data_IF_677631464036
#
_entry.id   IF_677631464036
#
_cell.length_a   1.000
_cell.length_b   1.000
_cell.length_c   1.000
_cell.angle_alpha   90.00
_cell.angle_beta   90.00
_cell.angle_gamma   90.00
#
_symmetry.space_group_name_H-M   'P 1'
#
loop_
_entity.id
_entity.type
_entity.pdbx_description
1 polymer ?
#
# COMPACT_ATOMS: atom_id res chain seq x y z
N UNK A 1 -1.66 -6.10 -15.10
CA UNK A 1 -1.81 -5.04 -16.16
C UNK A 1 -2.62 -4.09 -15.19
N UNK A 2 -3.18 -3.32 -15.85
CA UNK A 2 -4.17 -1.89 -15.27
C UNK A 2 -5.46 -1.79 -15.52
N UNK A 3 -6.09 -2.42 -16.79
CA UNK A 3 -6.81 -2.22 -17.53
C UNK A 3 -8.27 -3.07 -16.49
N UNK A 4 -8.93 -2.30 -16.49
CA UNK A 4 -10.73 -2.79 -15.25
C UNK A 4 -11.19 -3.74 -16.06
N UNK A 5 -10.96 -4.13 -16.89
CA UNK A 5 -12.02 -5.68 -17.33
C UNK A 5 -10.60 -6.75 -16.80
N UNK A 6 -9.92 -6.79 -16.45
CA UNK A 6 -8.85 -7.50 -15.73
C UNK A 6 -9.19 -7.69 -14.53
N UNK A 7 -9.04 -6.55 -13.68
CA UNK A 7 -9.49 -6.51 -12.42
C UNK A 7 -11.44 -6.84 -11.89
N UNK A 8 -12.38 -6.58 -13.05
CA UNK A 8 -13.41 -7.03 -13.09
C UNK A 8 -13.41 -8.50 -13.28
N UNK A 9 -12.75 -8.88 -13.93
CA UNK A 9 -12.60 -10.88 -13.92
C UNK A 9 -12.70 -11.48 -13.10
N UNK A 10 -11.90 -10.46 -11.71
CA UNK A 10 -11.79 -11.42 -10.34
C UNK A 10 -11.97 -10.87 -9.25
N UNK A 11 -12.59 -9.59 -8.94
CA UNK A 11 -13.50 -8.54 -7.78
C UNK A 11 -14.55 -8.85 -7.65
N UNK A 12 -15.25 -9.31 -8.86
CA UNK A 12 -16.98 -9.64 -8.67
C UNK A 12 -16.66 -11.20 -7.63
N UNK A 13 -15.81 -11.91 -7.56
CA UNK A 13 -15.72 -13.12 -6.98
C UNK A 13 -15.06 -13.10 -5.84
N UNK A 14 -13.95 -12.10 -5.69
CA UNK A 14 -13.35 -12.01 -4.04
C UNK A 14 -14.47 -11.28 -3.27
N UNK A 15 -15.06 -10.54 -3.85
CA UNK A 15 -16.50 -9.88 -3.15
C UNK A 15 -17.31 -10.37 -2.67
N UNK A 16 -17.53 -11.94 -3.55
CA UNK A 16 -18.56 -12.55 -2.98
C UNK A 16 -17.95 -13.60 -2.10
N UNK A 17 -16.41 -13.69 -2.08
CA UNK A 17 -15.89 -14.80 -1.14
C UNK A 17 -15.50 -14.66 0.18
N UNK A 18 -15.51 -13.02 0.31
CA UNK A 18 -15.36 -12.50 1.99
C UNK A 18 -15.95 -11.17 1.94
N UNK A 19 -16.14 -10.56 3.27
CA UNK A 19 -16.40 -9.36 3.80
C UNK A 19 -14.88 -8.34 3.76
N UNK A 20 -13.99 -9.11 3.47
CA UNK A 20 -12.69 -8.09 3.54
C UNK A 20 -12.88 -6.59 2.56
N UNK A 21 -12.53 -5.38 3.31
CA UNK A 21 -11.93 -4.41 2.50
C UNK A 21 -11.61 -4.45 1.17
N UNK A 22 -11.61 -4.18 0.23
CA UNK A 22 -10.97 -4.53 -1.09
C UNK A 22 -10.50 -2.79 -1.57
N UNK A 23 -8.76 -3.02 -1.48
CA UNK A 23 -8.06 -1.72 -1.39
C UNK A 23 -7.34 -2.12 -3.43
N UNK A 24 -7.85 -1.04 -3.86
CA UNK A 24 -7.57 -0.69 -5.31
C UNK A 24 -6.51 0.19 -5.26
N UNK A 25 -4.95 -0.23 -6.03
CA UNK A 25 -3.58 0.87 -6.06
C UNK A 25 -4.45 1.40 -7.23
N UNK A 26 -3.98 3.00 -6.42
CA UNK A 26 -3.89 4.29 -7.77
C UNK A 26 -2.42 4.32 -8.49
N UNK A 27 -1.31 3.20 -8.20
CA UNK A 27 -0.06 3.23 -8.68
C UNK A 27 0.02 2.70 -9.88
N UNK A 28 -0.28 1.63 -10.62
CA UNK A 28 0.16 1.06 -11.77
C UNK A 28 1.38 0.70 -11.70
N UNK A 29 1.62 1.20 -13.18
CA UNK A 29 3.46 1.10 -13.40
C UNK A 29 3.76 2.61 -13.83
N UNK A 30 5.35 2.69 -13.85
CA UNK A 30 5.71 4.14 -14.24
C UNK A 30 5.46 4.80 -15.46
N UNK A 31 5.31 3.62 -16.61
CA UNK A 31 4.70 3.80 -18.15
C UNK A 31 3.76 4.32 -17.95
N UNK A 32 2.97 4.15 -17.27
CA UNK A 32 1.17 4.17 -16.97
C UNK A 32 0.90 5.51 -17.08
N UNK A 33 -0.20 6.04 -18.04
CA UNK A 33 -0.79 7.32 -18.02
C UNK A 33 -1.62 7.60 -16.64
N UNK A 34 -1.84 8.88 -15.87
CA UNK A 34 -3.13 8.58 -14.68
C UNK A 34 -4.31 8.07 -15.12
N UNK A 35 -4.57 8.22 -16.40
CA UNK A 35 -6.03 7.69 -16.82
C UNK A 35 -6.61 6.03 -16.87
N UNK A 36 -4.61 5.77 -17.60
CA UNK A 36 -5.28 4.15 -17.38
C UNK A 36 -4.57 3.61 -15.77
N UNK A 37 -3.78 4.26 -15.45
CA UNK A 37 -3.58 3.96 -13.58
C UNK A 37 -5.16 3.98 -12.72
N UNK A 38 -6.06 4.88 -13.30
CA UNK A 38 -7.43 5.33 -12.41
C UNK A 38 -8.51 4.54 -13.42
N UNK A 39 -8.08 3.49 -14.25
CA UNK A 39 -9.45 2.61 -15.52
C UNK A 39 -10.11 1.78 -14.22
N UNK A 40 -9.41 0.97 -13.29
CA UNK A 40 -9.68 -0.17 -12.72
C UNK A 40 -10.56 0.46 -11.36
N UNK A 41 -10.13 1.47 -10.64
CA UNK A 41 -10.59 1.97 -9.47
C UNK A 41 -11.84 2.81 -9.98
N UNK A 42 -11.45 3.73 -10.74
CA UNK A 42 -12.74 4.34 -11.74
C UNK A 42 -13.88 3.40 -12.13
N UNK A 43 -13.61 2.34 -12.63
CA UNK A 43 -14.46 1.16 -12.72
C UNK A 43 -15.66 0.54 -11.25
N UNK A 44 -14.31 0.06 -10.76
CA UNK A 44 -14.62 -0.70 -9.42
C UNK A 44 -15.44 -0.08 -8.31
N UNK A 45 -14.76 1.54 -8.55
CA UNK A 45 -15.63 2.42 -7.46
C UNK A 45 -15.54 1.68 -5.35
N UNK A 46 -13.94 1.12 -4.95
CA UNK A 46 -14.19 0.66 -4.29
C UNK A 46 -13.66 1.76 -2.83
N UNK A 47 -14.04 0.74 -1.85
CA UNK A 47 -14.04 1.49 -0.71
C UNK A 47 -12.87 2.16 0.13
N UNK A 48 -11.61 1.62 -0.56
CA UNK A 48 -10.43 2.80 -0.06
C UNK A 48 -9.64 2.08 -1.37
N UNK A 49 -8.49 2.97 -1.88
CA UNK A 49 -7.57 3.25 -2.24
C UNK A 49 -6.33 3.38 -2.44
N UNK A 50 -4.94 2.62 -2.67
CA UNK A 50 -3.63 3.05 -2.20
C UNK A 50 -3.37 4.21 -3.07
N UNK A 51 -2.52 5.43 -2.27
CA UNK A 51 -1.87 6.58 -2.70
C UNK A 51 -0.83 6.45 -2.79
N UNK A 52 -0.17 6.50 -3.83
CA UNK A 52 1.89 6.95 -3.15
C UNK A 52 1.87 8.46 -2.94
N UNK A 53 2.11 8.82 -2.21
CA UNK A 53 2.47 10.81 -1.83
C UNK A 53 3.17 11.39 -2.49
N UNK A 54 3.83 10.74 -3.33
CA UNK A 54 5.34 11.40 -3.57
C UNK A 54 5.89 10.52 -5.49
N UNK A 55 6.90 11.65 -6.39
CA UNK A 55 7.09 10.68 -6.79
C UNK A 55 8.50 10.70 -6.31
N UNK A 56 9.13 9.26 -7.01
CA UNK A 56 10.14 8.61 -6.55
C UNK A 56 10.57 8.33 -7.58
N UNK A 57 11.74 7.43 -7.37
CA UNK A 57 13.20 6.34 -8.06
C UNK A 57 11.73 5.29 -7.78
N UNK A 58 11.96 4.18 -7.65
CA UNK A 58 11.13 2.92 -8.46
C UNK A 58 12.70 1.85 -8.42
N UNK A 59 13.63 1.32 -8.08
CA UNK A 59 14.93 0.82 -8.25
C UNK A 59 14.85 -0.63 -7.90
N UNK A 60 14.48 -2.16 -8.97
CA UNK A 60 14.39 -3.35 -8.28
C UNK A 60 15.71 -3.99 -8.87
N UNK A 61 16.61 -2.98 -9.50
CA UNK A 61 17.70 -3.90 -10.66
C UNK A 61 18.63 -4.91 -10.03
N UNK A 62 18.73 -4.30 -8.48
CA UNK A 62 19.41 -5.42 -7.40
C UNK A 62 19.01 -6.32 -7.51
N UNK A 63 17.66 -7.47 -7.98
CA UNK A 63 17.02 -8.44 -7.60
C UNK A 63 17.19 -8.91 -8.71
N UNK A 64 17.39 -8.36 -10.05
CA UNK A 64 18.20 -9.10 -11.32
C UNK A 64 19.01 -9.76 -11.17
N UNK A 65 20.60 -9.45 -10.31
CA UNK A 65 21.60 -10.20 -10.10
C UNK A 65 21.32 -11.64 -9.21
N UNK A 66 20.32 -11.60 -8.66
CA UNK A 66 20.03 -12.92 -7.06
C UNK A 66 19.08 -13.63 -8.52
N UNK A 67 18.18 -13.36 -9.33
CA UNK A 67 17.61 -14.29 -9.89
C UNK A 67 18.54 -15.06 -11.11
N UNK A 68 18.36 -16.28 -11.27
CA UNK A 68 19.01 -17.40 -12.35
C UNK A 68 17.82 -17.91 -13.25
N UNK A 69 16.30 -18.03 -13.11
CA UNK A 69 15.90 -18.75 -13.46
C UNK A 69 14.76 -17.96 -13.77
N UNK A 70 14.30 -17.51 -15.05
CA UNK A 70 13.37 -16.46 -15.41
C UNK A 70 12.31 -17.38 -16.14
N UNK A 71 10.85 -17.33 -15.61
CA UNK A 71 9.78 -17.64 -16.27
C UNK A 71 9.57 -16.86 -17.42
N UNK A 72 9.57 -15.84 -17.57
CA UNK A 72 9.02 -14.55 -18.96
C UNK A 72 10.77 -14.74 -19.55
N UNK A 73 10.19 -13.75 -20.93
CA UNK A 73 11.46 -12.80 -21.89
C UNK A 73 11.52 -11.73 -20.61
N UNK A 74 10.28 -11.08 -20.71
CA UNK A 74 10.53 -9.94 -20.19
C UNK A 74 10.64 -9.12 -18.86
N UNK A 75 11.05 -10.59 -17.95
CA UNK A 75 11.64 -10.22 -16.27
C UNK A 75 12.04 -9.64 -15.77
N UNK A 76 13.46 -9.91 -16.92
CA UNK A 76 15.23 -9.54 -16.36
C UNK A 76 14.90 -8.36 -16.96
N UNK A 77 15.00 -7.92 -18.36
CA UNK A 77 14.90 -6.42 -19.01
C UNK A 77 14.13 -5.53 -17.89
N UNK A 78 12.91 -6.22 -17.42
CA UNK A 78 11.95 -5.00 -17.02
C UNK A 78 12.93 -4.76 -15.45
N UNK A 79 13.47 -5.94 -14.53
CA UNK A 79 13.77 -5.39 -13.30
C UNK A 79 14.98 -4.41 -13.71
N UNK A 80 16.41 -5.05 -14.96
CA UNK A 80 17.10 -4.50 -14.81
C UNK A 80 17.15 -3.05 -15.45
N UNK A 81 16.05 -2.47 -16.07
CA UNK A 81 16.47 -1.03 -16.82
C UNK A 81 14.84 0.08 -15.46
N UNK A 82 14.86 -1.00 -14.39
CA UNK A 82 14.41 -0.30 -13.23
C UNK A 82 15.18 0.68 -12.40
N UNK A 83 16.94 0.79 -12.86
CA UNK A 83 17.69 2.01 -12.49
C UNK A 83 17.36 2.78 -12.74
N UNK A 84 16.41 3.44 -13.92
CA UNK A 84 15.98 4.57 -14.97
C UNK A 84 14.57 4.89 -15.06
N UNK A 85 14.34 4.04 -13.96
CA UNK A 85 12.75 4.01 -13.55
C UNK A 85 12.20 4.96 -12.56
N UNK A 86 11.16 6.25 -12.83
CA UNK A 86 10.29 7.18 -11.80
C UNK A 86 8.94 7.09 -11.65
N UNK A 87 8.78 6.78 -10.68
CA UNK A 87 7.16 6.94 -10.36
C UNK A 87 6.83 7.93 -10.22
N UNK A 88 5.84 8.19 -11.29
CA UNK A 88 5.89 9.54 -11.35
C UNK A 88 4.33 9.62 -10.61
N UNK A 89 4.19 10.86 -9.81
CA UNK A 89 3.07 10.90 -9.06
C UNK A 89 3.29 12.85 -8.38
N UNK A 90 3.06 14.12 -9.33
CA UNK A 90 2.70 15.19 -9.12
C UNK A 90 2.10 15.34 -8.03
N UNK A 91 1.93 16.72 -7.19
CA UNK A 91 0.87 16.80 -6.86
C UNK A 91 -0.18 17.31 -7.58
N UNK A 92 -0.54 17.84 -8.90
CA UNK A 92 -1.39 17.42 -9.71
C UNK A 92 -1.93 16.59 -9.77
N UNK A 93 -1.17 15.40 -10.20
CA UNK A 93 -1.36 13.93 -10.21
C UNK A 93 -2.32 13.53 -8.80
N UNK A 94 -1.72 13.69 -7.83
CA UNK A 94 -2.53 13.56 -6.24
C UNK A 94 -4.01 14.16 -6.07
N UNK A 95 -3.65 15.49 -6.23
CA UNK A 95 -4.99 16.29 -6.28
C UNK A 95 -6.19 15.71 -7.63
N UNK A 96 -5.52 15.20 -8.54
CA UNK A 96 -6.73 14.70 -9.50
C UNK A 96 -6.84 13.30 -8.66
N UNK A 97 -6.13 12.23 -8.16
CA UNK A 97 -6.26 11.16 -7.67
C UNK A 97 -7.58 11.53 -6.65
N UNK A 98 -7.13 12.33 -5.42
CA UNK A 98 -8.11 12.51 -4.29
C UNK A 98 -9.52 13.35 -4.88
N UNK A 99 -9.21 13.81 -6.13
CA UNK A 99 -10.67 14.57 -6.03
C UNK A 99 -11.93 13.75 -6.87
N UNK A 100 -11.04 12.49 -7.94
CA UNK A 100 -11.82 11.56 -8.65
C UNK A 100 -12.78 10.43 -8.03
N UNK A 101 -11.07 10.33 -7.10
CA UNK A 101 -11.97 8.55 -6.38
C UNK A 101 -11.93 8.59 -5.19
N UNK A 102 -11.78 10.22 -4.35
CA UNK A 102 -11.89 10.57 -2.75
C UNK A 102 -13.60 11.25 -2.90
N UNK A 103 -13.34 12.81 -3.40
CA UNK A 103 -14.45 13.57 -3.45
C UNK A 103 -15.71 13.45 -4.17
N UNK A 104 -15.42 12.45 -5.59
CA UNK A 104 -16.73 12.19 -6.50
C UNK A 104 -16.90 10.63 -6.54
N UNK A 105 -16.65 9.86 -5.68
CA UNK A 105 -16.58 8.41 -5.76
C UNK A 105 -16.66 7.88 -4.37
N UNK A 106 -16.07 8.55 -3.04
CA UNK A 106 -16.13 8.14 -1.76
C UNK A 106 -15.33 7.51 -1.04
N UNK A 107 -14.21 7.17 -1.75
CA UNK A 107 -12.96 6.18 -1.72
C UNK A 107 -12.20 6.60 -0.67
N UNK A 108 -12.05 5.99 0.38
CA UNK A 108 -11.21 6.80 1.49
C UNK A 108 -9.32 6.11 1.00
N UNK A 109 -8.63 6.78 1.74
CA UNK A 109 -7.24 6.11 1.09
C UNK A 109 -6.35 5.77 2.02
N UNK A 110 -5.22 4.76 1.12
CA UNK A 110 -4.06 4.12 2.32
C UNK A 110 -3.03 5.26 1.99
N UNK A 111 -2.66 5.92 2.49
CA UNK A 111 -1.37 7.38 2.00
C UNK A 111 -0.63 6.52 2.47
N UNK A 112 0.44 5.95 1.02
CA UNK A 112 1.73 5.03 1.13
C UNK A 112 2.95 6.14 1.32
N UNK A 113 3.33 6.27 2.08
CA UNK A 113 4.64 7.19 2.24
C UNK A 113 6.46 7.02 2.33
N UNK A 114 7.04 7.06 1.51
CA UNK A 114 8.30 6.32 1.14
C UNK A 114 9.49 7.04 2.25
N UNK A 115 9.15 8.38 1.92
CA UNK A 115 10.10 9.22 2.87
C UNK A 115 9.20 9.94 3.28
N UNK A 116 10.33 10.94 4.29
CA UNK A 116 9.36 12.01 5.05
C UNK A 116 9.19 13.35 4.57
N UNK A 117 9.61 13.12 3.09
CA UNK A 117 8.95 14.15 2.43
C UNK A 117 6.83 14.14 1.40
N UNK A 118 6.77 12.89 1.67
CA UNK A 118 5.56 12.53 1.51
C UNK A 118 4.56 12.67 2.67
N UNK A 119 5.12 12.34 4.32
CA UNK A 119 4.66 12.90 5.65
C UNK A 119 3.87 14.80 5.07
N UNK A 120 4.99 15.70 4.63
CA UNK A 120 4.77 16.82 4.29
C UNK A 120 3.87 17.16 3.29
N UNK A 121 3.88 16.46 2.08
CA UNK A 121 2.85 16.43 1.16
C UNK A 121 1.61 16.18 1.48
N UNK A 122 1.06 15.01 2.46
CA UNK A 122 -0.11 14.93 3.03
C UNK A 122 -0.67 15.91 3.64
N UNK A 123 0.25 16.16 4.48
CA UNK A 123 -0.13 17.54 5.62
C UNK A 123 -0.44 18.34 4.85
N UNK A 124 0.19 19.05 3.42
CA UNK A 124 -0.42 20.15 2.93
C UNK A 124 -1.63 20.15 2.59
N UNK A 125 -1.86 18.79 1.56
CA UNK A 125 -3.35 18.47 1.32
C UNK A 125 -4.23 18.51 2.97
N UNK A 126 -3.87 17.75 3.91
CA UNK A 126 -4.96 18.31 4.94
C UNK A 126 -5.26 19.26 5.17
N UNK A 127 -4.14 20.80 5.33
CA UNK A 127 -4.02 21.77 5.76
C UNK A 127 -5.38 22.51 4.55
N UNK A 128 -5.32 22.39 3.46
CA UNK A 128 -6.03 22.57 2.36
C UNK A 128 -7.68 22.11 2.00
N UNK A 129 -8.00 20.91 3.18
CA UNK A 129 -9.20 20.99 3.26
C UNK A 129 -9.43 19.42 1.87
N UNK A 130 -8.21 19.09 1.50
CA UNK A 130 -8.77 18.13 0.20
C UNK A 130 -8.31 16.51 1.18
N UNK A 131 -7.81 16.58 1.75
CA UNK A 131 -8.03 15.17 2.36
C UNK A 131 -8.48 15.11 4.21
N UNK A 132 -9.17 14.86 4.65
CA UNK A 132 -9.93 14.55 6.15
C UNK A 132 -9.87 13.40 6.87
N UNK A 133 -9.70 13.46 7.85
CA UNK A 133 -9.58 12.23 8.73
C UNK A 133 -10.97 11.16 8.72
N UNK A 134 -10.41 9.81 9.15
CA UNK A 134 -9.38 9.47 9.90
C UNK A 134 -8.60 8.90 8.40
N UNK A 135 -7.07 9.55 9.12
CA UNK A 135 -5.55 9.46 7.91
C UNK A 135 -5.43 8.04 8.35
N UNK A 136 -4.99 6.85 7.56
CA UNK A 136 -4.88 6.02 7.52
C UNK A 136 -3.47 5.93 6.42
N UNK A 137 -2.07 5.86 6.64
CA UNK A 137 -0.48 6.05 6.48
C UNK A 137 0.14 5.25 6.74
N UNK A 138 0.62 4.08 5.20
CA UNK A 138 1.42 3.04 5.39
C UNK A 138 3.08 3.66 5.41
N UNK A 139 3.59 3.61 5.90
CA UNK A 139 4.84 3.87 6.30
C UNK A 139 5.66 2.36 5.26
N UNK A 140 6.36 2.75 4.35
CA UNK A 140 6.83 2.29 3.19
C UNK A 140 8.98 1.81 3.09
N UNK A 141 9.11 0.52 3.32
CA UNK A 141 10.84 1.00 3.29
C UNK A 141 11.12 -0.34 2.91
N UNK A 142 12.32 -0.21 2.46
CA UNK A 142 13.10 -0.85 2.17
C UNK A 142 13.27 -0.80 0.02
N UNK A 143 12.48 0.01 -0.40
CA UNK A 143 12.57 0.34 -1.58
C UNK A 143 13.70 0.77 -2.21
N UNK A 144 14.40 1.03 -3.19
CA UNK A 144 15.86 1.87 -3.41
C UNK A 144 14.93 3.11 -4.28
N UNK A 145 15.32 3.86 -3.80
CA UNK A 145 14.36 5.41 -3.93
C UNK A 145 13.80 5.92 -2.79
N UNK A 146 13.57 5.07 -1.94
CA UNK A 146 12.62 5.43 -0.56
C UNK A 146 13.71 5.09 0.60
N UNK A 147 12.93 4.71 2.07
CA UNK A 147 13.87 4.94 3.11
C UNK A 147 13.77 3.34 3.28
N UNK A 148 15.61 3.16 3.99
CA UNK A 148 16.04 2.14 4.40
C UNK A 148 15.18 1.66 5.31
N UNK A 149 15.40 -0.13 5.57
CA UNK A 149 14.66 -0.83 6.47
C UNK A 149 15.27 -0.96 7.70
N UNK A 150 15.67 0.22 8.09
CA UNK A 150 15.73 0.15 9.45
C UNK A 150 15.23 0.56 10.80
N UNK A 151 15.45 0.15 11.64
CA UNK A 151 14.29 0.48 12.81
C UNK A 151 14.48 2.12 13.16
N UNK A 152 15.33 2.51 12.93
CA UNK A 152 15.67 3.90 13.42
C UNK A 152 14.99 4.95 12.00
N UNK A 153 14.95 4.29 10.99
CA UNK A 153 13.85 5.09 10.09
C UNK A 153 12.48 4.76 10.21
N UNK A 154 12.07 3.84 10.86
CA UNK A 154 10.45 3.37 11.31
C UNK A 154 10.15 4.55 12.58
N UNK A 155 11.27 4.29 13.49
CA UNK A 155 10.97 5.26 14.64
C UNK A 155 11.10 6.84 14.05
N UNK A 156 11.67 7.24 13.11
CA UNK A 156 12.04 8.85 12.64
C UNK A 156 10.60 9.37 11.78
N UNK A 157 9.92 7.81 10.82
CA UNK A 157 8.85 8.45 10.59
C UNK A 157 7.68 8.43 11.49
N UNK A 158 7.54 7.80 12.11
CA UNK A 158 6.98 8.08 13.36
C UNK A 158 6.43 9.22 14.19
N UNK A 159 8.08 9.85 14.55
CA UNK A 159 8.05 11.30 15.21
C UNK A 159 7.32 12.28 14.63
N UNK A 160 7.64 11.91 13.69
CA UNK A 160 7.42 13.20 11.98
C UNK A 160 6.04 12.89 11.86
N UNK A 161 5.41 11.83 11.81
CA UNK A 161 4.09 11.11 11.49
C UNK A 161 3.35 12.24 13.12
N UNK A 162 3.52 11.76 14.17
CA UNK A 162 3.05 12.36 15.56
C UNK A 162 3.40 13.82 15.43
N UNK A 163 4.29 14.21 15.41
CA UNK A 163 4.39 15.95 15.35
C UNK A 163 3.42 16.55 14.31
N UNK A 164 3.43 16.23 12.71
CA UNK A 164 2.81 16.63 12.12
C UNK A 164 1.28 16.22 11.96
N UNK A 165 0.44 15.42 12.50
CA UNK A 165 -0.80 14.80 12.63
C UNK A 165 -1.16 14.56 14.35
N UNK A 166 -0.56 14.58 15.16
CA UNK A 166 -1.47 14.10 16.27
C UNK A 166 -1.59 12.90 16.70
N UNK A 167 -3.08 12.77 16.84
CA UNK A 167 -3.58 11.40 17.20
C UNK A 167 -4.81 11.35 15.95
N UNK A 168 -4.41 12.06 14.91
CA UNK A 168 -5.30 11.94 13.64
C UNK A 168 -5.29 11.42 12.96
N UNK A 169 -4.49 9.75 13.16
CA UNK A 169 -4.23 8.78 11.52
C UNK A 169 -3.82 7.70 12.63
N UNK A 170 -3.72 6.74 11.71
CA UNK A 170 -3.84 5.48 12.31
C UNK A 170 -2.47 5.03 11.49
N UNK A 171 -1.49 4.30 11.62
CA UNK A 171 0.10 4.13 10.76
C UNK A 171 -0.32 2.14 10.26
N UNK A 172 0.32 1.67 9.24
CA UNK A 172 0.77 0.75 9.07
C UNK A 172 2.13 0.65 8.63
N UNK A 173 2.69 -0.72 8.31
CA UNK A 173 4.18 -0.80 8.28
C UNK A 173 4.13 -1.87 7.11
N UNK A 174 4.88 -1.36 5.96
CA UNK A 174 5.27 -2.07 4.82
C UNK A 174 6.42 -1.94 4.91
N UNK A 175 7.36 -3.25 4.44
CA UNK A 175 8.44 -3.73 4.54
C UNK A 175 9.40 -4.42 3.43
N UNK A 176 10.13 -4.46 2.13
CA UNK A 176 10.66 -5.09 1.29
C UNK A 176 11.32 -6.62 1.73
N UNK A 177 11.27 -6.94 1.20
CA UNK A 177 12.27 -8.35 1.35
C UNK A 177 12.52 -8.75 2.78
N UNK A 178 13.59 -9.30 3.09
CA UNK A 178 13.94 -10.11 4.24
C UNK A 178 13.30 -9.14 5.55
N UNK A 179 12.97 -8.07 5.49
CA UNK A 179 13.18 -6.87 6.40
C UNK A 179 11.33 -6.65 6.54
N UNK A 180 10.19 -7.43 5.98
CA UNK A 180 9.12 -7.64 6.29
C UNK A 180 8.82 -7.66 7.73
N UNK A 181 8.33 -9.19 7.87
CA UNK A 181 8.24 -9.71 9.20
C UNK A 181 9.08 -8.64 10.40
N UNK A 182 10.21 -8.48 10.27
CA UNK A 182 10.86 -7.75 11.40
C UNK A 182 10.24 -6.59 11.93
N UNK A 183 10.20 -5.59 10.83
CA UNK A 183 9.65 -4.54 10.63
C UNK A 183 8.10 -3.94 11.45
N UNK A 184 7.20 -5.14 10.32
CA UNK A 184 5.71 -5.16 10.82
C UNK A 184 5.95 -5.61 12.20
N UNK A 185 6.99 -6.55 12.89
CA UNK A 185 6.51 -6.73 13.99
C UNK A 185 6.76 -5.58 15.18
N UNK A 186 7.54 -5.24 14.97
CA UNK A 186 7.72 -3.47 15.31
C UNK A 186 6.77 -2.97 15.35
N UNK A 187 5.95 -2.32 14.22
CA UNK A 187 4.45 -1.50 14.09
C UNK A 187 3.76 -1.93 15.08
N UNK A 188 3.30 -3.85 14.85
CA UNK A 188 2.75 -4.43 16.01
C UNK A 188 2.71 -3.65 17.52
N UNK A 189 4.17 -4.07 17.96
CA UNK A 189 4.26 -3.86 18.98
C UNK A 189 4.34 -2.34 19.72
N UNK A 190 4.58 -1.06 18.63
CA UNK A 190 4.29 0.07 18.54
C UNK A 190 2.73 0.68 18.90
N UNK A 191 1.68 -0.31 18.49
CA UNK A 191 0.51 0.08 18.45
C UNK A 191 0.02 0.28 16.68
N UNK A 192 0.96 0.26 15.65
CA UNK A 192 0.18 0.32 14.65
C UNK A 192 -0.29 -0.92 13.72
N UNK A 193 -0.88 -0.79 12.25
CA UNK A 193 -1.05 -1.95 11.98
C UNK A 193 0.14 -2.24 10.78
N UNK A 194 -0.17 -3.11 10.24
CA UNK A 194 0.74 -5.04 9.29
C UNK A 194 0.37 -4.80 8.32
N UNK A 195 1.31 -4.96 7.15
CA UNK A 195 0.60 -5.25 5.69
C UNK A 195 1.91 -6.40 5.29
N UNK A 196 1.22 -7.43 4.81
CA UNK A 196 2.50 -8.79 4.61
C UNK A 196 1.54 -8.84 3.18
N UNK A 197 2.94 -9.52 2.75
CA UNK A 197 2.33 -10.33 0.87
C UNK A 197 3.21 -10.67 -0.07
N UNK A 198 3.19 -11.55 -1.31
CA UNK A 198 3.83 -11.98 -1.65
C UNK A 198 4.75 -10.50 -2.82
N UNK A 199 4.02 -9.52 -2.81
CA UNK A 199 4.35 -8.33 -3.92
C UNK A 199 5.96 -7.64 -3.00
N UNK A 200 5.43 -7.77 -1.18
CA UNK A 200 6.43 -6.90 -0.93
C UNK A 200 7.59 -8.07 -0.36
N UNK A 201 7.22 -9.13 -0.14
CA UNK A 201 8.36 -10.36 0.53
C UNK A 201 8.29 -11.42 -0.28
N UNK A 202 8.74 -12.16 -0.48
CA UNK A 202 8.60 -13.79 -1.17
C UNK A 202 9.50 -14.70 0.09
N UNK A 203 9.79 -14.14 0.83
CA UNK A 203 10.24 -15.15 2.13
C UNK A 203 8.99 -15.39 3.24
N UNK A 204 9.17 -16.25 3.68
CA UNK A 204 8.45 -16.88 4.89
C UNK A 204 9.33 -16.76 6.62
N UNK A 205 10.70 -17.42 6.16
CA UNK A 205 11.64 -17.57 7.16
C UNK A 205 13.05 -17.43 6.24
N UNK A 206 13.98 -17.45 6.94
CA UNK A 206 15.30 -17.14 6.83
C UNK A 206 15.63 -18.43 5.64
N UNK A 207 16.17 -18.24 4.53
CA UNK A 207 16.08 -19.62 3.55
C UNK A 207 14.92 -20.04 2.71
N UNK A 208 13.55 -19.37 3.46
CA UNK A 208 12.51 -20.64 3.50
C UNK A 208 11.69 -19.28 2.27
N UNK A 209 11.05 -19.91 0.87
CA UNK A 209 10.00 -18.76 0.75
C UNK A 209 8.56 -19.13 1.08
N UNK A 210 7.96 -18.34 1.10
CA UNK A 210 6.68 -18.52 1.22
C UNK A 210 5.72 -19.19 0.16
N UNK A 211 4.68 -19.93 0.65
CA UNK A 211 3.99 -20.80 -1.05
C UNK A 211 2.76 -19.91 -1.26
N UNK A 212 2.18 -19.07 -0.28
CA UNK A 212 1.06 -17.99 -0.38
C UNK A 212 1.08 -17.01 0.15
N UNK A 213 0.42 -16.01 -0.16
CA UNK A 213 -0.36 -14.63 0.72
C UNK A 213 -0.72 -15.64 1.94
N UNK A 214 -1.56 -16.28 1.90
CA UNK A 214 -2.28 -17.09 3.21
C UNK A 214 -1.31 -17.33 4.26
N UNK A 215 0.23 -18.05 3.77
CA UNK A 215 1.29 -18.18 4.52
C UNK A 215 1.86 -17.18 6.03
N UNK A 216 1.93 -16.30 5.30
CA UNK A 216 2.78 -14.72 5.65
C UNK A 216 1.20 -14.16 6.74
N UNK A 217 0.28 -13.79 5.76
CA UNK A 217 -0.90 -13.44 6.78
C UNK A 217 -1.51 -14.31 8.02
N UNK A 218 -1.20 -15.43 8.02
CA UNK A 218 -0.95 -16.41 9.21
C UNK A 218 0.12 -16.27 10.35
N UNK A 219 1.14 -16.12 9.41
CA UNK A 219 2.50 -15.35 9.98
C UNK A 219 1.89 -14.60 11.39
N UNK A 220 1.95 -13.34 10.56
CA UNK A 220 1.74 -11.95 10.89
C UNK A 220 0.83 -12.50 12.35
N UNK A 221 -0.76 -12.79 11.62
CA UNK A 221 -1.60 -12.91 12.99
C UNK A 221 -1.15 -13.58 13.91
N UNK A 222 -0.46 -14.36 14.19
CA UNK A 222 -0.11 -15.51 15.00
C UNK A 222 1.45 -14.37 15.95
N UNK A 223 1.84 -13.65 15.50
CA UNK A 223 2.76 -12.62 15.96
C UNK A 223 2.04 -11.54 16.83
N UNK A 224 0.85 -10.87 16.05
CA UNK A 224 -0.10 -9.83 16.62
C UNK A 224 -1.01 -10.02 17.78
N UNK A 225 -1.41 -11.47 17.61
CA UNK A 225 -2.01 -12.32 18.76
C UNK A 225 -1.05 -12.55 19.73
N UNK A 226 0.14 -12.88 19.98
CA UNK A 226 0.88 -13.17 20.63
C UNK A 226 1.77 -12.30 21.61
N UNK A 227 1.42 -10.79 20.67
CA UNK A 227 1.56 -9.64 21.57
C UNK A 227 0.34 -9.27 22.41
N UNK A 228 -0.31 -9.97 22.56
CA UNK A 228 -1.83 -9.75 23.19
C UNK A 228 -2.49 -8.60 22.48
N UNK A 229 -2.65 -8.81 21.09
CA UNK A 229 -3.76 -7.77 19.85
C UNK A 229 -4.57 -8.69 19.40
N UNK A 230 -5.41 -7.92 19.14
CA UNK A 230 -6.68 -8.46 18.13
C UNK A 230 -6.79 -7.99 16.48
N UNK A 231 -6.80 -8.99 15.70
CA UNK A 231 -6.98 -8.75 14.15
C UNK A 231 -8.23 -7.92 13.90
N UNK A 232 -8.64 -6.64 13.67
CA UNK A 232 -9.91 -6.15 13.66
C UNK A 232 -11.08 -6.91 12.26
N UNK A 233 -11.93 -7.10 12.61
CA UNK A 233 -13.05 -7.61 11.66
C UNK A 233 -13.33 -6.59 11.00
N UNK A 234 -13.59 -6.79 9.79
CA UNK A 234 -13.49 -5.99 8.80
C UNK A 234 -14.66 -4.99 8.56
N UNK A 235 -15.83 -5.39 9.86
CA UNK A 235 -16.81 -4.05 9.99
C UNK A 235 -16.18 -3.01 11.69
N UNK A 236 -15.12 -3.57 11.88
CA UNK A 236 -14.54 -2.52 13.07
C UNK A 236 -13.34 -1.90 11.86
N UNK A 237 -12.95 -2.37 10.98
CA UNK A 237 -12.19 -1.83 9.99
C UNK A 237 -13.12 -0.64 9.43
N UNK A 238 -13.97 -0.92 9.09
CA UNK A 238 -14.75 -0.34 8.08
C UNK A 238 -15.57 1.18 8.81
N UNK A 239 -15.65 0.91 10.31
CA UNK A 239 -16.07 2.00 10.99
C UNK A 239 -14.57 2.83 11.43
N UNK A 240 -13.63 2.25 11.85
CA UNK A 240 -12.29 2.83 12.66
C UNK A 240 -11.66 3.77 11.10
N UNK A 241 -11.56 3.34 9.89
CA UNK A 241 -11.43 4.08 8.55
C UNK A 241 -12.32 4.96 7.82
N UNK A 242 -13.78 4.77 8.56
CA UNK A 242 -14.79 6.04 7.95
C UNK A 242 -15.19 5.33 6.52
N UNK A 243 -15.29 4.16 6.01
CA UNK A 243 -15.21 3.77 4.84
C UNK A 243 -16.64 3.42 4.19
N UNK A 244 -17.14 3.55 2.79
CA UNK A 244 -19.00 3.79 2.70
C UNK A 244 -19.51 2.78 2.81
N UNK A 245 -18.78 1.31 2.83
CA UNK A 245 -19.79 0.50 3.11
C UNK A 245 -19.52 -0.44 1.81
N UNK A 246 -19.46 -2.32 1.44
CA UNK A 246 -18.92 -2.55 0.15
C UNK A 246 -20.47 -2.72 -0.38
N UNK A 247 -21.66 -2.30 -0.60
CA UNK A 247 -22.52 -1.58 -0.97
C UNK A 247 -22.76 -0.90 -1.86
N UNK A 248 -21.80 -0.02 -1.70
CA UNK A 248 -21.55 1.59 -2.39
C UNK A 248 -20.74 1.34 -3.61
N UNK A 249 -20.11 0.23 -3.78
CA UNK A 249 -18.92 -0.19 -4.50
C UNK A 249 -19.84 -0.47 -6.31
N UNK A 250 -19.42 -0.45 -6.94
CA UNK A 250 -19.81 -1.01 -8.62
C UNK A 250 -19.07 -2.24 -8.70
N UNK A 251 -18.02 -3.44 -7.77
CA UNK A 251 -17.50 -4.18 -8.06
C UNK A 251 -18.74 -5.67 -8.58
N UNK A 252 -19.59 -5.25 -7.81
CA UNK A 252 -20.51 -6.41 -8.44
C UNK A 252 -21.80 -6.75 -9.65
N UNK A 253 -21.27 -5.24 -10.58
CA UNK A 253 -22.21 -4.69 -11.45
C UNK A 253 -20.94 -5.07 -12.76
#
# INVERSE_FOLDING_TARGET
>A
SSDAADFMAFLPRLNQATDAILNISTGGSAVMTLDQRLAAPKRAEPEMCSLNMGTMNFALYQAAERITDWKFDWEKPFLENSDDLVFKNTPRDMVRILTEMGKDRGAQFEFECYDISHLYMLKHFVDRGLVKGPLFIQFVFGVLGGMGPDPENLMHMKIIADKLFGDDYMFSVLAAGRHQMPLITMSAAMGGHVRVGLEDSLMIARGQLAKTNAEQVQKIRRIVEDLGREVATPTEARKMLGLKGADRTTIQS
#
